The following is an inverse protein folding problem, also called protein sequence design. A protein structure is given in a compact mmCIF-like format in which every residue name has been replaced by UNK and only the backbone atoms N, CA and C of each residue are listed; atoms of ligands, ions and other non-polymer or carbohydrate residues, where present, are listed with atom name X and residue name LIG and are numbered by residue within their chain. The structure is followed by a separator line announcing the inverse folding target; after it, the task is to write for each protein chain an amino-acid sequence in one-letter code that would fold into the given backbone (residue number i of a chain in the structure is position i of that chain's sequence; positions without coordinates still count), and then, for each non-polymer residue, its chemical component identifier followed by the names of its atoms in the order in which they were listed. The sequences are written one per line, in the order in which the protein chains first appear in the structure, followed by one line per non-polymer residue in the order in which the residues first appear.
data_IF_289536546500
#
_entry.id   IF_289536546500
#
_cell.length_a   1.000
_cell.length_b   1.000
_cell.length_c   1.000
_cell.angle_alpha   90.00
_cell.angle_beta   90.00
_cell.angle_gamma   90.00
#
_symmetry.space_group_name_H-M   'P 1'
#
loop_
_entity.id
_entity.type
_entity.pdbx_description
1 polymer ?
#
# COMPACT_ATOMS: atom_id res chain seq x y z
N UNK A 1 11.02 -13.16 -5.66
CA UNK A 1 10.20 -12.04 -5.15
C UNK A 1 10.37 -11.96 -3.52
N UNK A 2 11.75 -11.37 -3.56
CA UNK A 2 11.90 -10.91 -1.37
C UNK A 2 11.31 -9.73 -2.06
N UNK A 3 9.56 -9.54 -1.59
CA UNK A 3 9.09 -8.67 -0.81
C UNK A 3 9.57 -8.35 0.67
N UNK A 4 10.79 -7.84 0.78
CA UNK A 4 11.34 -7.66 2.18
C UNK A 4 10.29 -6.99 2.99
N UNK A 5 9.56 -7.62 3.66
CA UNK A 5 8.45 -6.31 4.66
C UNK A 5 6.85 -6.31 3.62
N UNK A 6 7.23 -6.77 2.58
CA UNK A 6 5.76 -6.19 1.74
C UNK A 6 4.68 -7.51 1.98
N UNK A 7 3.44 -7.34 2.34
CA UNK A 7 2.46 -8.37 1.82
C UNK A 7 1.57 -8.10 0.86
N UNK A 8 1.44 -8.24 -0.25
CA UNK A 8 0.22 -8.73 -0.81
C UNK A 8 -0.96 -9.24 -0.38
N UNK A 9 -1.98 -8.50 -0.53
CA UNK A 9 -3.83 -8.51 0.21
C UNK A 9 -4.53 -9.84 -0.86
N UNK A 10 -4.59 -10.84 0.42
CA UNK A 10 -5.30 -12.03 -0.88
C UNK A 10 -6.71 -11.16 -2.14
N UNK A 11 -6.76 -9.98 -1.26
CA UNK A 11 -8.44 -9.88 -2.20
C UNK A 11 -7.52 -8.92 -3.38
N UNK A 12 -6.63 -9.05 -3.80
CA UNK A 12 -5.62 -8.82 -4.77
C UNK A 12 -5.42 -9.64 -6.25
N UNK A 13 -6.06 -10.80 -6.20
CA UNK A 13 -6.12 -12.14 -6.94
C UNK A 13 -6.90 -11.95 -8.26
N UNK A 14 -7.45 -11.05 -8.05
CA UNK A 14 -8.48 -10.87 -9.18
C UNK A 14 -8.28 -10.15 -10.49
N UNK A 15 -9.39 -10.89 -11.79
CA UNK A 15 -8.28 -10.83 -13.26
C UNK A 15 -8.77 -9.46 -14.06
N UNK A 16 -10.35 -8.58 -13.44
CA UNK A 16 -10.44 -7.46 -13.90
C UNK A 16 -9.97 -6.32 -12.86
N UNK A 17 -9.61 -5.14 -13.32
CA UNK A 17 -8.81 -4.01 -12.97
C UNK A 17 -8.81 -3.41 -11.55
N UNK A 18 -8.72 -4.56 -10.86
CA UNK A 18 -8.53 -4.65 -9.39
C UNK A 18 -7.30 -3.45 -9.16
N UNK A 19 -6.83 -2.48 -9.07
CA UNK A 19 -5.95 -1.71 -8.22
C UNK A 19 -5.05 -2.41 -6.85
N UNK A 20 -3.99 -2.69 -7.08
CA UNK A 20 -3.71 -3.34 -5.77
C UNK A 20 -2.37 -2.82 -4.80
N UNK A 21 -2.96 -1.98 -3.90
CA UNK A 21 -2.27 -1.16 -3.16
C UNK A 21 -1.96 -1.67 -1.84
N UNK A 22 -0.67 -1.75 -1.01
CA UNK A 22 0.14 -2.18 0.06
C UNK A 22 0.22 -0.60 0.85
N UNK A 23 0.13 -1.58 1.93
CA UNK A 23 0.42 -0.40 3.41
C UNK A 23 1.53 -1.01 4.33
N UNK A 24 1.88 -0.89 5.05
CA UNK A 24 3.05 -0.98 6.21
C UNK A 24 3.28 -0.05 7.28
N UNK A 25 3.40 -0.26 8.17
CA UNK A 25 4.62 0.91 9.15
C UNK A 25 5.41 0.90 8.43
N UNK A 26 6.24 2.12 8.68
CA UNK A 26 7.62 2.30 8.53
C UNK A 26 8.06 2.98 9.53
N UNK A 27 8.78 3.72 10.44
CA UNK A 27 9.67 4.64 11.68
C UNK A 27 8.56 4.98 12.31
N UNK A 28 8.48 6.39 11.61
CA UNK A 28 7.23 7.33 12.71
C UNK A 28 6.27 7.05 12.31
N UNK A 29 6.26 6.35 10.96
CA UNK A 29 4.70 6.83 9.80
C UNK A 29 4.66 5.36 9.33
N UNK A 30 4.19 5.49 7.49
CA UNK A 30 2.95 4.62 6.85
C UNK A 30 4.17 4.61 6.10
N UNK A 31 4.02 3.28 5.06
CA UNK A 31 4.27 3.50 3.82
C UNK A 31 3.13 3.14 2.68
N UNK A 32 3.29 3.43 1.74
CA UNK A 32 2.31 2.85 0.45
C UNK A 32 2.60 2.68 -0.90
N UNK A 33 2.42 1.98 -1.60
CA UNK A 33 2.89 1.50 -2.75
C UNK A 33 2.01 0.44 -3.55
N UNK A 34 1.80 0.63 -4.89
CA UNK A 34 1.58 -0.34 -5.89
C UNK A 34 2.49 -1.59 -6.23
N UNK A 35 1.61 -2.88 -5.63
CA UNK A 35 2.28 -4.47 -5.74
C UNK A 35 2.39 -4.87 -7.14
N UNK A 36 1.64 -4.34 -7.97
CA UNK A 36 1.46 -4.36 -9.44
C UNK A 36 2.89 -4.32 -10.06
N UNK A 37 3.14 -2.83 -9.75
CA UNK A 37 4.65 -2.54 -10.50
C UNK A 37 5.78 -2.78 -9.77
N UNK A 38 5.79 -4.30 -9.31
CA UNK A 38 6.69 -5.13 -8.90
C UNK A 38 7.83 -4.18 -8.11
N UNK A 39 9.33 -4.68 -7.95
CA UNK A 39 10.21 -3.68 -7.76
C UNK A 39 10.57 -2.08 -8.39
N UNK A 40 9.59 -1.81 -9.15
CA UNK A 40 9.46 -0.55 -9.94
C UNK A 40 8.47 0.37 -9.09
N UNK A 41 8.14 -0.03 -8.43
CA UNK A 41 6.80 0.70 -7.58
C UNK A 41 7.52 2.16 -6.83
N UNK A 42 7.31 3.15 -6.99
CA UNK A 42 7.11 4.02 -6.20
C UNK A 42 6.39 3.65 -4.67
N UNK A 43 7.85 4.03 -3.54
CA UNK A 43 7.10 4.05 -2.39
C UNK A 43 7.22 5.66 -1.45
N UNK A 44 5.87 5.68 -1.13
CA UNK A 44 5.36 6.82 -0.50
C UNK A 44 5.45 7.04 0.90
N UNK A 45 6.40 8.16 1.34
CA UNK A 45 5.89 7.82 2.79
C UNK A 45 5.30 8.70 3.47
N UNK A 46 4.16 8.57 4.46
CA UNK A 46 2.59 8.94 4.96
C UNK A 46 3.15 9.27 6.52
N UNK A 47 3.01 10.64 6.55
CA UNK A 47 2.69 10.78 8.17
C UNK A 47 1.42 9.88 8.60
N UNK A 48 1.53 9.62 10.15
CA UNK A 48 0.13 9.34 10.99
C UNK A 48 -0.70 9.94 10.59
N UNK A 49 -0.70 11.06 10.14
CA UNK A 49 -2.02 12.36 10.32
C UNK A 49 -2.74 11.44 8.36
N UNK A 50 -1.59 11.57 8.11
CA UNK A 50 -1.67 11.79 6.41
C UNK A 50 -2.57 10.19 5.96
N UNK A 51 -1.89 9.22 6.59
CA UNK A 51 -2.43 7.88 6.62
C UNK A 51 -3.63 8.06 6.74
N UNK A 52 -4.28 8.30 8.31
CA UNK A 52 -5.34 8.35 8.82
C UNK A 52 -6.79 9.20 8.29
N UNK A 53 -6.12 10.45 7.66
CA UNK A 53 -7.09 11.18 6.98
C UNK A 53 -7.30 10.51 5.10
N UNK A 54 -6.27 9.85 4.68
CA UNK A 54 -6.55 8.93 3.57
C UNK A 54 -7.70 7.69 3.80
N UNK A 55 -7.64 6.62 5.05
CA UNK A 55 -8.53 5.80 5.89
C UNK A 55 -9.88 6.83 5.69
N UNK A 56 -9.93 7.85 6.87
CA UNK A 56 -11.13 8.46 7.01
C UNK A 56 -11.95 8.47 5.22
N UNK A 57 -11.15 9.38 4.73
CA UNK A 57 -12.01 9.56 3.28
C UNK A 57 -11.83 7.99 2.44
N UNK A 58 -11.67 6.74 2.57
CA UNK A 58 -11.66 5.62 2.24
C UNK A 58 -12.99 4.98 2.78
N UNK A 59 -13.41 5.24 4.14
CA UNK A 59 -14.34 4.61 4.70
C UNK A 59 -15.68 4.94 4.28
N UNK A 60 -15.67 6.04 2.93
CA UNK A 60 -16.90 6.52 2.22
C UNK A 60 -18.27 5.93 1.77
#
# INVERSE_FOLDING_TARGET
MSQDGWRKSSRSDGTENSNCVEARPAGTGFQVRDSKLGDDSPIFDLKTVDFTALLQQADR
#
